data_IF_851485625626
#
_entry.id   IF_851485625626
#
_cell.length_a   1.000
_cell.length_b   1.000
_cell.length_c   1.000
_cell.angle_alpha   90.00
_cell.angle_beta   90.00
_cell.angle_gamma   90.00
#
_symmetry.space_group_name_H-M   'P 1'
#
loop_
_entity.id
_entity.type
_entity.pdbx_description
1 polymer ?
#
# COMPACT_ATOMS: atom_id res chain seq x y z
N UNK A 1 1.85 48.29 -21.54
CA UNK A 1 0.93 47.06 -22.13
C UNK A 1 1.40 45.81 -20.76
N UNK A 2 0.56 45.15 -20.42
CA UNK A 2 0.16 44.88 -19.02
C UNK A 2 0.51 43.26 -19.48
N UNK A 3 1.75 42.86 -18.41
CA UNK A 3 1.86 41.89 -17.94
C UNK A 3 1.34 40.37 -17.47
N UNK A 4 0.60 39.45 -18.47
CA UNK A 4 -0.15 38.55 -18.45
C UNK A 4 0.37 37.52 -17.81
N UNK A 5 0.10 37.33 -16.42
CA UNK A 5 0.40 36.43 -15.46
C UNK A 5 -0.67 35.59 -14.80
N UNK A 6 -0.97 34.78 -15.82
CA UNK A 6 -1.98 34.11 -15.55
C UNK A 6 -1.71 32.50 -15.42
N UNK A 7 -1.71 32.34 -13.99
CA UNK A 7 -1.41 30.78 -13.21
C UNK A 7 -1.45 29.73 -14.96
N UNK A 8 -1.32 29.17 -14.66
CA UNK A 8 -1.03 27.24 -14.80
C UNK A 8 -0.15 26.89 -13.73
N UNK A 9 -0.74 26.99 -12.63
CA UNK A 9 -0.22 26.27 -10.93
C UNK A 9 -1.38 24.64 -11.25
N UNK A 10 -1.31 24.22 -12.48
CA UNK A 10 -2.36 22.90 -12.85
C UNK A 10 -1.70 21.91 -11.98
N UNK A 11 -1.36 22.06 -10.49
CA UNK A 11 -0.68 21.09 -9.87
C UNK A 11 -1.97 19.83 -9.85
N UNK A 12 -1.69 19.40 -11.27
CA UNK A 12 -2.35 17.83 -11.51
C UNK A 12 -1.85 17.05 -10.20
N UNK A 13 -2.85 16.58 -9.16
CA UNK A 13 -2.64 16.05 -7.85
C UNK A 13 -2.45 14.82 -8.66
N UNK A 14 -0.98 14.25 -8.69
CA UNK A 14 -0.40 12.91 -8.68
C UNK A 14 -0.87 12.19 -7.16
N UNK A 15 -1.84 11.32 -7.64
CA UNK A 15 -2.45 10.77 -6.20
C UNK A 15 -1.07 9.11 -5.80
N UNK A 16 -0.60 8.81 -6.56
CA UNK A 16 0.57 8.23 -6.69
C UNK A 16 1.76 8.97 -6.01
N UNK A 17 2.25 10.13 -6.23
CA UNK A 17 2.90 11.06 -5.68
C UNK A 17 3.51 11.10 -4.11
N UNK A 18 1.38 12.21 -4.02
CA UNK A 18 1.67 12.25 -2.39
C UNK A 18 0.98 11.48 -1.89
N UNK A 19 -0.38 10.76 -2.36
CA UNK A 19 -1.18 10.07 -1.90
C UNK A 19 -0.22 8.41 -1.64
N UNK A 20 0.58 7.60 -2.33
CA UNK A 20 1.24 6.83 -2.72
C UNK A 20 2.17 6.60 -1.07
N UNK A 21 2.75 7.95 -1.09
CA UNK A 21 3.65 8.17 0.28
C UNK A 21 3.29 7.87 1.76
N UNK A 22 1.69 8.73 1.57
CA UNK A 22 0.91 8.42 2.87
C UNK A 22 0.67 6.70 2.68
N UNK A 23 0.18 6.48 2.20
CA UNK A 23 -0.07 5.03 2.05
C UNK A 23 0.96 4.12 2.79
N UNK A 24 2.15 4.55 2.35
CA UNK A 24 3.28 3.86 3.06
C UNK A 24 3.54 4.06 4.53
N UNK A 25 3.48 5.49 4.93
CA UNK A 25 3.43 5.99 5.97
C UNK A 25 2.42 5.50 7.07
N UNK A 26 1.33 4.95 6.66
CA UNK A 26 0.25 4.51 7.16
C UNK A 26 0.26 3.04 7.37
N UNK A 27 0.69 2.22 6.73
CA UNK A 27 1.41 1.47 6.96
C UNK A 27 2.34 0.89 7.92
N UNK A 28 3.42 1.57 8.28
CA UNK A 28 4.70 1.79 9.07
C UNK A 28 3.82 1.99 10.40
N UNK A 29 3.23 3.14 10.75
CA UNK A 29 2.28 3.44 11.99
C UNK A 29 1.20 2.46 12.69
N UNK A 30 0.92 1.83 11.17
CA UNK A 30 -0.07 0.43 12.06
C UNK A 30 1.03 -0.42 12.17
N UNK A 31 2.08 -0.58 11.54
CA UNK A 31 2.92 -1.50 11.85
C UNK A 31 3.64 -1.33 13.41
N UNK A 32 3.71 0.12 13.34
CA UNK A 32 4.25 0.66 14.71
C UNK A 32 3.43 0.24 16.36
N UNK A 33 2.37 1.16 15.88
CA UNK A 33 1.30 0.70 16.85
C UNK A 33 0.87 -0.62 17.39
N UNK A 34 0.74 -1.46 16.49
CA UNK A 34 0.15 -3.16 16.17
C UNK A 34 1.31 -3.52 17.48
N UNK A 35 2.47 -3.41 17.10
CA UNK A 35 3.37 -3.87 18.12
C UNK A 35 3.51 -3.96 19.86
N UNK A 36 2.79 -2.65 20.13
CA UNK A 36 3.15 -2.34 21.43
C UNK A 36 1.46 -3.11 21.84
N UNK A 37 1.13 -3.62 21.17
CA UNK A 37 -0.45 -4.64 21.48
C UNK A 37 -0.79 -6.02 21.00
N UNK A 38 0.33 -6.16 20.19
CA UNK A 38 0.41 -7.60 19.98
C UNK A 38 1.50 -8.78 20.58
N UNK A 39 1.00 -9.52 21.08
CA UNK A 39 2.48 -10.48 21.60
C UNK A 39 3.37 -11.24 20.30
N UNK A 40 4.02 -11.57 20.88
CA UNK A 40 5.21 -12.19 20.05
C UNK A 40 5.20 -13.20 18.85
N UNK A 41 4.01 -14.02 18.82
CA UNK A 41 3.26 -14.71 17.68
C UNK A 41 2.35 -14.45 17.10
N UNK A 42 1.66 -14.25 16.35
CA UNK A 42 0.44 -13.69 15.47
C UNK A 42 0.20 -15.18 15.12
N UNK A 43 -1.43 -15.00 15.23
CA UNK A 43 -2.08 -16.33 15.06
C UNK A 43 -2.76 -16.34 13.87
N UNK A 44 -2.33 -17.13 12.57
CA UNK A 44 -2.59 -16.59 10.76
C UNK A 44 -3.70 -18.02 10.96
N UNK A 45 -4.58 -17.96 11.15
CA UNK A 45 -6.12 -18.87 10.72
C UNK A 45 -6.17 -19.24 9.39
N UNK A 46 -5.38 -19.54 7.96
CA UNK A 46 -5.90 -19.63 7.34
C UNK A 46 -6.80 -21.39 6.95
N UNK A 47 -7.73 -21.20 7.59
CA UNK A 47 -9.01 -22.13 6.73
C UNK A 47 -9.70 -22.06 5.73
N UNK A 48 -8.66 -22.66 4.83
CA UNK A 48 -9.31 -22.65 3.49
C UNK A 48 -9.71 -24.45 3.71
N UNK A 49 -10.51 -24.32 3.72
CA UNK A 49 -11.04 -25.84 4.15
C UNK A 49 -10.71 -27.39 3.28
N UNK A 50 -9.60 -27.12 2.94
CA UNK A 50 -9.32 -28.82 2.25
C UNK A 50 -8.18 -28.99 3.44
N UNK A 51 -8.29 -30.57 3.68
CA UNK A 51 -7.58 -30.87 4.43
C UNK A 51 -5.78 -30.85 4.82
N UNK A 52 -5.32 -29.72 4.23
CA UNK A 52 -3.90 -29.32 4.18
C UNK A 52 -3.46 -28.18 4.60
N UNK A 53 -3.19 -28.36 6.22
CA UNK A 53 -1.98 -27.40 7.02
C UNK A 53 -1.10 -27.03 6.45
N UNK A 54 -1.02 -26.35 5.57
CA UNK A 54 0.27 -26.20 4.82
C UNK A 54 1.01 -24.85 4.98
N UNK A 55 0.61 -24.32 6.33
CA UNK A 55 1.22 -23.18 7.01
C UNK A 55 1.26 -23.00 8.48
N UNK A 56 2.27 -22.59 9.37
CA UNK A 56 2.72 -22.45 10.36
C UNK A 56 1.27 -21.81 11.14
N UNK A 57 0.61 -22.46 12.49
CA UNK A 57 -0.28 -21.51 12.99
C UNK A 57 0.06 -20.59 13.30
N UNK A 58 0.87 -20.47 13.68
CA UNK A 58 1.55 -19.12 14.28
C UNK A 58 2.88 -18.75 13.57
N UNK A 59 3.10 -17.27 13.10
CA UNK A 59 3.70 -16.49 12.60
C UNK A 59 4.30 -15.34 13.40
N UNK A 60 5.64 -15.25 13.75
CA UNK A 60 6.62 -14.14 14.02
C UNK A 60 6.13 -12.72 13.63
N UNK A 61 5.86 -12.41 14.95
CA UNK A 61 4.67 -10.77 14.64
C UNK A 61 5.67 -9.81 14.26
N UNK A 62 7.12 -9.71 14.65
CA UNK A 62 7.68 -8.56 14.25
C UNK A 62 8.02 -9.33 12.10
N UNK A 63 8.44 -9.90 12.30
CA UNK A 63 8.05 -10.62 10.25
C UNK A 63 7.00 -9.93 9.84
N UNK A 64 5.59 -10.01 10.18
CA UNK A 64 4.19 -10.56 9.89
C UNK A 64 4.13 -8.75 9.52
N UNK A 65 4.19 -8.04 10.60
CA UNK A 65 4.48 -6.48 11.04
C UNK A 65 5.70 -5.84 9.98
N UNK A 66 6.51 -6.23 9.43
CA UNK A 66 7.37 -5.72 8.74
C UNK A 66 7.44 -5.67 7.76
N UNK A 67 7.15 -7.41 7.07
CA UNK A 67 6.58 -7.60 5.52
C UNK A 67 5.70 -6.53 4.92
N UNK A 68 4.51 -5.84 6.08
CA UNK A 68 3.76 -5.18 5.09
C UNK A 68 4.24 -3.87 4.69
N UNK A 69 4.85 -3.11 5.87
CA UNK A 69 5.82 -1.89 4.78
C UNK A 69 6.82 -2.21 3.79
N UNK A 70 7.41 -3.50 3.92
CA UNK A 70 8.31 -3.57 2.64
C UNK A 70 7.26 -3.98 1.65
N UNK A 71 6.01 -4.34 1.17
CA UNK A 71 5.78 -4.88 0.37
C UNK A 71 5.02 -3.75 -0.57
N UNK A 72 4.24 -3.20 0.72
CA UNK A 72 4.02 -1.44 0.18
C UNK A 72 5.06 -0.51 -0.34
N UNK A 73 5.82 -0.72 0.38
CA UNK A 73 7.38 0.06 -0.56
C UNK A 73 7.36 -0.09 -1.97
N UNK A 74 7.51 -1.52 -1.94
CA UNK A 74 8.08 -2.58 -3.01
C UNK A 74 7.14 -2.05 -4.07
N UNK A 75 5.70 -1.80 -3.83
CA UNK A 75 4.49 -1.53 -4.90
C UNK A 75 4.83 -0.18 -4.77
N UNK A 76 4.84 0.87 -4.03
CA UNK A 76 4.91 2.23 -4.88
C UNK A 76 6.38 2.13 -5.68
N UNK A 77 7.43 1.65 -5.32
CA UNK A 77 8.72 2.11 -6.00
C UNK A 77 8.59 1.20 -7.48
N UNK A 78 7.85 0.28 -7.77
CA UNK A 78 7.50 -0.67 -9.14
C UNK A 78 6.50 0.17 -9.36
N UNK A 79 5.28 0.43 -8.82
CA UNK A 79 4.24 1.23 -9.74
C UNK A 79 4.64 2.31 -10.19
N UNK A 80 5.69 3.23 -9.79
CA UNK A 80 6.50 4.41 -10.12
C UNK A 80 7.04 4.23 -11.21
N UNK A 81 7.65 3.44 -10.98
CA UNK A 81 8.89 3.18 -11.81
C UNK A 81 8.42 2.62 -13.34
N UNK A 82 7.15 2.03 -13.13
CA UNK A 82 6.84 1.22 -14.39
C UNK A 82 5.71 2.81 -14.48
N UNK A 83 5.09 3.45 -14.36
CA UNK A 83 4.24 4.88 -14.54
C UNK A 83 5.34 5.52 -15.21
N UNK A 84 6.73 5.75 -14.74
CA UNK A 84 7.84 6.66 -16.05
C UNK A 84 8.14 5.72 -17.08
N UNK A 85 7.73 4.22 -17.05
CA UNK A 85 8.32 3.53 -18.36
C UNK A 85 6.91 3.74 -19.44
N UNK A 86 5.90 4.21 -18.88
CA UNK A 86 4.69 4.50 -19.46
C UNK A 86 4.56 5.49 -20.18
N UNK A 87 5.02 6.66 -19.35
CA UNK A 87 5.11 8.21 -19.69
C UNK A 87 5.82 8.03 -21.43
N UNK A 88 6.28 7.49 -21.60
CA UNK A 88 7.09 7.12 -22.89
C UNK A 88 6.37 6.96 -23.97
N UNK A 89 4.94 6.29 -23.58
CA UNK A 89 4.01 6.04 -24.78
C UNK A 89 2.97 6.96 -24.96
N UNK A 90 2.74 7.43 -26.10
CA UNK A 90 1.70 8.45 -26.45
C UNK A 90 -0.04 8.23 -25.98
N UNK A 91 0.25 6.69 -26.04
CA UNK A 91 -1.07 5.96 -25.23
C UNK A 91 -1.47 6.24 -24.07
N UNK A 92 -0.18 6.81 -23.17
CA UNK A 92 -0.63 6.29 -22.02
C UNK A 92 -1.51 7.79 -21.20
N UNK A 93 -1.47 8.75 -22.20
CA UNK A 93 -1.98 10.49 -21.32
C UNK A 93 -3.87 9.77 -20.98
N UNK A 94 -4.22 9.03 -22.12
CA UNK A 94 -5.58 8.72 -22.07
C UNK A 94 -6.02 7.58 -20.42
N UNK A 95 -5.19 7.09 -20.32
CA UNK A 95 -5.58 5.76 -19.26
C UNK A 95 -4.61 6.29 -18.25
N UNK A 96 -4.28 7.18 -17.65
CA UNK A 96 -3.50 7.79 -16.71
C UNK A 96 -3.83 7.96 -15.05
N UNK A 97 -5.26 7.90 -15.64
CA UNK A 97 -6.25 8.64 -14.26
C UNK A 97 -6.59 7.32 -13.91
N UNK A 98 -6.55 6.31 -15.22
CA UNK A 98 -7.02 5.02 -14.46
C UNK A 98 -5.98 3.75 -13.80
N UNK A 99 -4.74 4.45 -14.29
CA UNK A 99 -3.40 3.64 -13.72
C UNK A 99 -3.15 4.11 -12.38
N UNK A 100 -3.31 5.48 -12.10
CA UNK A 100 -2.89 5.98 -10.85
C UNK A 100 -4.14 5.40 -9.93
N UNK A 101 -5.48 5.82 -10.06
CA UNK A 101 -6.20 4.87 -9.27
C UNK A 101 -6.17 3.08 -9.10
N UNK A 102 -5.72 2.45 -9.66
CA UNK A 102 -5.72 1.62 -9.46
C UNK A 102 -4.37 1.27 -8.27
N UNK A 103 -3.15 2.04 -9.21
CA UNK A 103 -1.39 1.38 -8.38
C UNK A 103 -2.34 2.10 -6.92
N UNK A 104 -2.91 3.37 -6.60
CA UNK A 104 -3.62 3.80 -5.36
C UNK A 104 -4.29 2.59 -4.57
N UNK A 105 -4.98 2.54 -5.30
CA UNK A 105 -5.74 1.10 -4.72
C UNK A 105 -5.17 -0.05 -3.96
N UNK A 106 -4.40 -0.95 -5.20
CA UNK A 106 -3.44 -1.68 -4.86
C UNK A 106 -2.71 -1.20 -3.58
N UNK A 107 -2.15 -0.70 -3.15
CA UNK A 107 -1.27 -0.18 -2.09
C UNK A 107 -2.07 -0.05 -0.87
N UNK A 108 -3.79 1.04 -0.61
CA UNK A 108 -4.69 0.84 -0.07
C UNK A 108 -5.08 -0.35 0.45
N UNK A 109 -5.49 -1.46 -0.22
CA UNK A 109 -5.82 -2.40 -0.27
C UNK A 109 -4.73 -3.53 0.39
N UNK A 110 -3.47 -3.61 0.51
CA UNK A 110 -2.63 -4.20 1.16
C UNK A 110 -2.56 -3.74 2.33
N UNK A 111 -2.90 -2.22 2.85
CA UNK A 111 -3.28 -1.69 4.48
C UNK A 111 -4.16 -1.64 5.12
N UNK A 112 -5.26 -2.06 4.09
CA UNK A 112 -6.98 -2.31 4.76
C UNK A 112 -6.52 -4.02 5.62
N UNK A 113 -5.70 -4.75 4.50
CA UNK A 113 -5.82 -5.92 4.74
C UNK A 113 -4.97 -6.44 6.24
N UNK A 114 -3.73 -5.13 6.25
CA UNK A 114 -3.08 -5.18 7.29
C UNK A 114 -3.86 -5.14 8.69
N UNK A 115 -5.18 -4.23 7.96
CA UNK A 115 -5.69 -3.45 9.63
C UNK A 115 -6.86 -4.51 10.28
N UNK A 116 -7.24 -5.39 8.94
CA UNK A 116 -8.11 -6.50 9.32
C UNK A 116 -7.51 -7.56 10.20
N UNK A 117 -6.16 -7.78 9.42
CA UNK A 117 -5.22 -9.09 10.32
C UNK A 117 -4.84 -8.76 11.59
N UNK A 118 -4.10 -7.13 12.08
CA UNK A 118 -3.95 -6.33 13.12
C UNK A 118 -5.43 -7.03 14.52
N UNK A 119 -6.69 -6.19 13.66
CA UNK A 119 -7.63 -6.04 14.51
C UNK A 119 -8.31 -7.64 14.44
N UNK A 120 -8.01 -8.63 13.67
CA UNK A 120 -8.57 -10.16 14.14
C UNK A 120 -7.54 -10.56 15.39
N UNK A 121 -6.28 -10.48 15.10
CA UNK A 121 -5.57 -10.62 16.42
C UNK A 121 -5.45 -9.70 17.36
N UNK A 122 -6.13 -8.83 17.49
CA UNK A 122 -6.58 -8.13 18.78
C UNK A 122 -7.56 -8.20 19.25
N UNK A 123 -8.86 -9.11 18.82
CA UNK A 123 -10.29 -9.52 19.72
C UNK A 123 -9.34 -11.02 20.30
N UNK A 124 -9.09 -11.81 19.90
CA UNK A 124 -8.58 -13.18 20.13
C UNK A 124 -7.57 -12.95 21.50
#
# INVERSE_FOLDING_TARGET
>A
MALNIGERTGTRFRPTAGGGLIVVLSSIAVSLVALQFLGSQLRIHWSVGTHYQLGPEYAPTLAVLAAFPIIVTALFAGLSLLGRRLERVESFEDGRAYYELVAFGTMTAVVIFQVTLVGANLVV
#
